data_IF_826237775004
#
_entry.id   IF_826237775004
#
_cell.length_a   1.000
_cell.length_b   1.000
_cell.length_c   1.000
_cell.angle_alpha   90.00
_cell.angle_beta   90.00
_cell.angle_gamma   90.00
#
_symmetry.space_group_name_H-M   'P 1'
#
loop_
_entity.id
_entity.type
_entity.pdbx_description
1 polymer ?
#
# COMPACT_ATOMS: atom_id res chain seq x y z
N UNK A 1 7.95 12.88 -9.31
CA UNK A 1 6.46 12.68 -10.36
C UNK A 1 6.53 11.49 -10.54
N UNK A 2 5.20 11.63 -11.09
CA UNK A 2 4.88 9.93 -11.74
C UNK A 2 3.57 10.51 -12.89
N UNK A 3 3.82 10.11 -14.09
CA UNK A 3 2.66 10.36 -14.96
C UNK A 3 1.78 9.24 -14.97
N UNK A 4 0.37 9.77 -14.42
CA UNK A 4 -0.62 8.79 -14.56
C UNK A 4 -1.18 8.13 -15.97
N UNK A 5 -0.99 8.50 -17.20
CA UNK A 5 -1.29 9.07 -18.13
C UNK A 5 -1.54 7.53 -18.44
N UNK A 6 -3.52 7.86 -18.41
CA UNK A 6 -4.69 6.73 -18.41
C UNK A 6 -5.07 5.55 -17.02
N UNK A 7 -4.23 5.87 -16.25
CA UNK A 7 -4.51 4.95 -14.53
C UNK A 7 -5.02 6.40 -14.30
N UNK A 8 -5.76 5.76 -12.82
CA UNK A 8 -5.83 6.72 -11.51
C UNK A 8 -5.01 6.02 -10.27
N UNK A 9 -4.53 6.60 -9.08
CA UNK A 9 -4.16 6.38 -8.12
C UNK A 9 -5.02 6.41 -6.93
N UNK A 10 -4.79 5.13 -6.10
CA UNK A 10 -5.38 5.57 -5.06
C UNK A 10 -4.41 5.21 -3.45
N UNK A 11 -4.69 5.75 -2.20
CA UNK A 11 -3.97 5.35 -1.33
C UNK A 11 -4.69 5.24 -0.22
N UNK A 12 -4.27 3.98 0.41
CA UNK A 12 -5.01 3.27 1.57
C UNK A 12 -3.39 3.81 2.90
N UNK A 13 -4.55 3.56 4.23
CA UNK A 13 -3.01 4.57 5.20
C UNK A 13 -2.62 6.18 5.15
N UNK A 14 -1.54 6.05 6.09
CA UNK A 14 -1.05 7.61 6.28
C UNK A 14 -0.25 7.09 7.30
N UNK A 15 1.02 7.60 6.69
CA UNK A 15 2.09 7.70 7.31
C UNK A 15 2.60 8.31 8.57
N UNK A 16 1.97 9.72 8.00
CA UNK A 16 2.08 10.74 9.00
C UNK A 16 1.14 10.64 10.33
N UNK A 17 -0.28 9.90 10.22
CA UNK A 17 -1.16 9.43 11.04
C UNK A 17 -0.77 8.02 11.70
N UNK A 18 0.66 7.36 11.71
CA UNK A 18 0.83 6.53 12.36
C UNK A 18 0.65 6.68 13.72
N UNK A 19 -0.09 6.15 14.25
CA UNK A 19 -0.71 5.92 16.09
C UNK A 19 -0.44 4.23 16.61
N UNK A 20 0.43 4.73 17.60
CA UNK A 20 0.57 3.61 18.42
C UNK A 20 0.94 3.42 19.77
N UNK A 21 -0.10 2.91 20.55
CA UNK A 21 0.09 2.96 21.97
C UNK A 21 0.25 2.16 22.64
N UNK A 22 1.06 1.85 23.38
CA UNK A 22 1.31 0.18 24.40
C UNK A 22 1.82 -0.99 22.71
N UNK A 23 2.81 -0.39 21.88
CA UNK A 23 2.86 -1.45 21.21
C UNK A 23 1.87 -1.74 20.33
N UNK A 24 0.69 -1.71 20.32
CA UNK A 24 -0.30 -1.95 19.37
C UNK A 24 -1.04 -0.75 18.35
N UNK A 25 -1.39 -1.09 17.02
CA UNK A 25 -1.21 0.11 16.12
C UNK A 25 -3.06 0.46 16.28
N UNK A 26 -3.52 1.41 16.08
CA UNK A 26 -4.43 1.92 15.90
C UNK A 26 -4.79 1.98 14.51
N UNK A 27 -5.45 1.37 14.19
CA UNK A 27 -6.14 1.44 11.99
C UNK A 27 -7.58 2.14 12.27
N UNK A 28 -8.42 2.43 11.18
CA UNK A 28 -9.53 2.24 11.52
C UNK A 28 -10.03 1.16 10.21
N UNK A 29 -9.07 0.69 9.41
CA UNK A 29 -8.70 -0.63 8.81
C UNK A 29 -9.03 -1.43 9.51
N UNK A 30 -10.54 -2.50 9.55
CA UNK A 30 -10.77 -3.72 9.72
C UNK A 30 -10.15 -4.91 9.15
N UNK A 31 -9.70 -5.72 9.52
CA UNK A 31 -9.19 -7.33 9.21
C UNK A 31 -10.61 -8.18 9.08
N UNK A 32 -11.35 -8.69 8.07
CA UNK A 32 -12.65 -9.35 7.77
C UNK A 32 -12.46 -10.85 8.62
N UNK A 33 -11.24 -10.93 8.35
CA UNK A 33 -10.83 -13.02 8.88
C UNK A 33 -11.03 -12.55 10.54
N UNK A 34 -10.52 -11.15 11.23
CA UNK A 34 -10.75 -11.43 12.75
C UNK A 34 -11.65 -10.50 13.61
N UNK A 35 -12.47 -9.61 12.47
CA UNK A 35 -13.12 -8.28 12.79
C UNK A 35 -12.54 -7.00 13.94
N UNK A 36 -10.86 -7.55 13.77
CA UNK A 36 -10.09 -6.32 14.86
C UNK A 36 -9.87 -5.78 13.99
N UNK A 37 -9.54 -4.21 14.53
CA UNK A 37 -8.56 -3.32 13.52
C UNK A 37 -6.71 -4.13 13.11
N UNK A 38 -6.49 -3.94 11.83
CA UNK A 38 -5.34 -4.21 11.52
C UNK A 38 -3.93 -3.94 12.58
N UNK A 39 -2.92 -4.64 12.43
CA UNK A 39 -1.87 -4.50 13.66
C UNK A 39 -0.39 -4.69 13.19
N UNK A 40 -0.14 -4.92 11.62
CA UNK A 40 0.90 -4.84 10.72
C UNK A 40 1.38 -3.33 10.61
N UNK A 41 2.53 -3.37 9.66
CA UNK A 41 3.79 -2.06 9.99
C UNK A 41 3.76 -1.27 8.98
N UNK A 42 2.71 -2.22 7.52
CA UNK A 42 2.26 -0.99 6.46
C UNK A 42 1.78 0.42 6.80
N UNK A 43 2.62 1.52 6.75
CA UNK A 43 1.96 2.60 6.98
C UNK A 43 1.26 3.24 5.96
N UNK A 44 1.52 3.13 5.00
CA UNK A 44 0.93 3.59 3.66
C UNK A 44 1.22 2.48 2.48
N UNK A 45 -0.16 2.25 1.43
CA UNK A 45 0.33 1.65 0.22
C UNK A 45 -0.33 2.60 -0.84
N UNK A 46 0.71 3.00 -1.98
CA UNK A 46 -0.29 3.78 -3.18
C UNK A 46 -0.72 2.44 -4.06
N UNK A 47 -1.32 2.25 -4.84
CA UNK A 47 -1.91 1.81 -5.79
C UNK A 47 -2.10 2.34 -7.39
N UNK A 48 -1.48 2.03 -8.09
CA UNK A 48 -2.45 2.74 -9.97
C UNK A 48 -2.53 1.83 -10.47
N UNK A 49 -4.36 2.16 -11.18
CA UNK A 49 -5.10 1.01 -12.33
C UNK A 49 -6.03 1.90 -13.15
N UNK A 50 -6.11 1.17 -13.80
CA UNK A 50 -7.02 1.87 -15.07
C UNK A 50 -8.42 2.73 -14.79
N UNK A 51 -8.59 2.43 -13.87
CA UNK A 51 -9.56 3.31 -12.89
C UNK A 51 -9.89 3.47 -11.71
N UNK A 52 -10.16 4.15 -10.94
CA UNK A 52 -10.13 5.04 -9.63
C UNK A 52 -10.93 3.88 -8.53
N UNK A 53 -11.81 3.23 -9.06
CA UNK A 53 -12.62 2.31 -8.37
C UNK A 53 -11.65 1.06 -8.12
N UNK A 54 -11.36 0.53 -9.06
CA UNK A 54 -10.04 -0.62 -9.11
C UNK A 54 -8.80 -0.33 -8.11
N UNK A 55 -8.45 0.90 -8.49
CA UNK A 55 -7.57 1.48 -7.05
C UNK A 55 -7.14 1.89 -6.32
N UNK A 56 -8.36 2.04 -6.03
CA UNK A 56 -9.23 2.53 -4.22
C UNK A 56 -9.83 1.08 -3.79
N UNK A 57 -10.12 0.12 -4.43
CA UNK A 57 -10.62 -1.05 -3.87
C UNK A 57 -8.72 -1.89 -3.80
N UNK A 58 -8.22 -1.73 -4.88
CA UNK A 58 -7.27 -2.24 -4.39
C UNK A 58 -6.61 -2.27 -3.28
N UNK A 59 -5.79 -0.62 -3.39
CA UNK A 59 -5.52 -0.38 -1.92
C UNK A 59 -6.07 -0.81 -1.12
N UNK A 60 -7.22 -0.56 -0.71
CA UNK A 60 -7.96 -1.05 0.73
C UNK A 60 -7.69 -2.38 0.93
N UNK A 61 -7.84 -3.48 0.00
CA UNK A 61 -7.79 -4.45 -0.10
C UNK A 61 -6.60 -5.01 0.16
N UNK A 62 -5.62 -4.71 -0.50
CA UNK A 62 -4.25 -5.00 -0.09
C UNK A 62 -3.42 -4.30 1.51
N UNK A 63 -3.74 -2.96 1.38
CA UNK A 63 -3.59 -2.97 2.61
C UNK A 63 -3.50 -3.55 3.46
N UNK A 64 -4.89 -4.66 3.85
CA UNK A 64 -5.42 -5.04 4.82
C UNK A 64 -4.46 -6.52 5.16
N UNK A 65 -4.17 -7.21 3.88
CA UNK A 65 -3.46 -8.03 3.76
C UNK A 65 -1.88 -8.03 4.87
N UNK A 66 -1.30 -6.27 4.90
CA UNK A 66 0.23 -6.66 5.13
C UNK A 66 0.97 -6.27 4.14
N UNK A 67 2.15 -5.52 4.27
CA UNK A 67 3.56 -5.23 3.31
C UNK A 67 4.06 -6.55 2.46
N UNK A 68 3.91 -7.78 3.29
CA UNK A 68 4.73 -8.98 2.31
C UNK A 68 4.23 -9.65 1.64
N UNK A 69 2.49 -9.71 2.06
CA UNK A 69 1.48 -10.50 1.49
C UNK A 69 1.37 -9.28 0.13
N UNK A 70 0.65 -8.05 0.38
CA UNK A 70 0.40 -7.26 -0.85
C UNK A 70 1.26 -7.52 -1.42
N UNK A 71 3.02 -7.10 -1.04
CA UNK A 71 3.78 -7.14 -2.30
C UNK A 71 3.73 -8.75 -2.84
N UNK A 72 3.90 -9.94 -2.79
CA UNK A 72 3.30 -10.83 -3.14
C UNK A 72 2.21 -11.32 -4.45
N UNK A 73 0.91 -10.20 -3.86
CA UNK A 73 0.13 -10.33 -4.55
C UNK A 73 -0.06 -9.25 -6.02
N UNK A 74 0.71 -8.05 -5.19
CA UNK A 74 1.18 -6.55 -6.68
C UNK A 74 2.30 -7.44 -7.26
N UNK A 75 2.82 -8.24 -7.05
CA UNK A 75 4.03 -8.89 -8.25
C UNK A 75 4.04 -10.34 -8.75
N UNK A 76 2.66 -10.87 -8.11
CA UNK A 76 1.58 -11.94 -9.14
C UNK A 76 1.02 -11.26 -10.36
N UNK A 77 0.07 -10.60 -9.86
CA UNK A 77 -0.86 -10.21 -10.36
C UNK A 77 -0.79 -8.81 -11.43
N UNK A 78 0.47 -8.32 -10.92
CA UNK A 78 1.58 -7.71 -12.19
C UNK A 78 0.90 -6.09 -11.82
N UNK A 79 0.61 -5.48 -10.40
CA UNK A 79 -0.28 -4.40 -9.65
C UNK A 79 1.10 -3.61 -9.75
N UNK A 80 0.73 -2.03 -10.15
CA UNK A 80 1.73 -1.06 -9.87
C UNK A 80 1.30 -0.45 -8.55
N UNK A 81 2.37 -1.06 -7.37
CA UNK A 81 1.88 -0.89 -5.93
C UNK A 81 3.13 -0.11 -5.57
N UNK A 82 2.91 0.80 -4.51
CA UNK A 82 4.66 1.54 -3.86
C UNK A 82 3.95 1.65 -2.05
N UNK A 83 4.75 0.88 -1.54
CA UNK A 83 4.65 0.53 0.05
C UNK A 83 5.47 1.33 1.02
N UNK A 84 5.32 2.04 1.66
CA UNK A 84 5.57 2.52 3.12
C UNK A 84 5.40 1.78 3.73
N UNK A 85 6.94 1.34 4.86
CA UNK A 85 6.37 0.23 6.00
C UNK A 85 7.11 1.01 7.44
N UNK A 86 6.94 1.17 8.60
CA UNK A 86 7.29 1.42 9.38
C UNK A 86 8.65 0.59 10.04
N UNK A 87 9.60 1.13 10.71
CA UNK A 87 10.79 0.50 10.99
C UNK A 87 11.03 0.99 12.23
N UNK A 88 12.29 0.37 13.02
CA UNK A 88 12.55 1.24 14.25
C UNK A 88 13.45 2.47 13.82
N UNK A 89 14.07 2.15 12.89
CA UNK A 89 15.09 3.59 12.10
C UNK A 89 13.64 4.61 11.78
N UNK A 90 12.84 4.49 11.21
CA UNK A 90 11.92 5.43 10.43
C UNK A 90 10.95 4.60 9.51
N UNK A 91 11.30 4.72 8.38
CA UNK A 91 10.02 4.51 7.39
C UNK A 91 10.99 3.92 5.80
N UNK A 92 10.47 2.35 5.48
CA UNK A 92 11.38 1.67 4.20
C UNK A 92 10.09 2.10 3.14
N UNK A 93 10.59 1.89 2.07
CA UNK A 93 9.62 2.21 0.93
C UNK A 93 9.98 0.40 0.13
N UNK A 94 9.01 -0.11 -0.37
CA UNK A 94 9.12 -0.90 -1.14
C UNK A 94 8.40 -0.69 -2.44
N UNK A 95 8.66 -1.51 -3.52
CA UNK A 95 7.66 -1.14 -4.66
C UNK A 95 7.50 -2.38 -5.48
N UNK A 96 6.48 -3.09 -6.65
CA UNK A 96 6.56 -3.89 -7.25
C UNK A 96 7.16 -3.75 -8.64
N UNK A 97 7.50 -4.89 -9.22
CA UNK A 97 8.11 -4.54 -10.43
C UNK A 97 7.78 -3.92 -11.68
N UNK A 98 6.09 -4.07 -11.15
CA UNK A 98 5.70 -2.84 -12.43
C UNK A 98 5.28 -1.57 -12.08
N UNK A 99 5.29 -1.02 -10.21
CA UNK A 99 5.29 -0.03 -10.46
C UNK A 99 7.18 0.94 -10.90
N UNK A 100 7.97 -0.27 -10.66
CA UNK A 100 9.65 0.33 -10.84
C UNK A 100 9.53 0.39 -12.61
N UNK A 101 9.09 -0.45 -13.08
CA UNK A 101 8.77 -0.05 -14.66
C UNK A 101 8.32 0.79 -15.28
N UNK A 102 7.35 1.72 -14.26
CA UNK A 102 6.72 3.26 -14.88
C UNK A 102 7.47 3.91 -14.43
N UNK A 103 8.11 3.75 -13.33
CA UNK A 103 9.29 5.05 -12.77
C UNK A 103 10.46 4.77 -14.04
N UNK A 104 10.96 3.66 -14.33
CA UNK A 104 11.71 4.16 -15.24
C UNK A 104 11.78 3.98 -16.92
N UNK A 105 10.76 4.13 -17.17
CA UNK A 105 9.99 4.33 -18.59
C UNK A 105 9.53 6.44 -18.92
N UNK A 106 10.39 6.77 -17.88
CA UNK A 106 10.21 8.30 -17.96
C UNK A 106 11.78 8.79 -18.92
N UNK A 107 12.15 8.24 -19.72
CA UNK A 107 12.49 8.49 -20.80
C UNK A 107 12.02 9.03 -22.30
#
# INVERSE_FOLDING_TARGET
>A
MIGLNNMAMATSGDYRIYFEENGQRFAHEIDPKTGYPIQHHLASITVLAPSSMTADGLSTGLFVLGEDKALEVAEKENIPVYLIMKTEQGFEAKMSSAFQKLLANKE
#
